data_IF_012092781517
#
_entry.id   IF_012092781517
#
_cell.length_a   1.000
_cell.length_b   1.000
_cell.length_c   1.000
_cell.angle_alpha   90.00
_cell.angle_beta   90.00
_cell.angle_gamma   90.00
#
_symmetry.space_group_name_H-M   'P 1'
#
loop_
_entity.id
_entity.type
_entity.pdbx_description
1 polymer ?
#
# COMPACT_ATOMS: atom_id res chain seq x y z
N UNK A 1 -61.39 6.07 95.33
CA UNK A 1 -62.56 6.90 95.04
C UNK A 1 -62.60 7.99 94.62
N UNK A 2 -63.34 8.23 93.35
CA UNK A 2 -63.81 8.92 91.91
C UNK A 2 -64.25 9.80 93.13
N UNK A 3 -64.98 11.50 92.12
CA UNK A 3 -65.08 11.58 90.68
C UNK A 3 -64.94 12.82 90.41
N UNK A 4 -64.70 12.86 88.35
CA UNK A 4 -65.41 13.31 87.86
C UNK A 4 -64.60 15.14 87.73
N UNK A 5 -64.32 15.51 86.36
CA UNK A 5 -65.22 16.02 85.24
C UNK A 5 -65.49 17.26 85.25
N UNK A 6 -65.14 18.77 84.73
CA UNK A 6 -64.89 18.42 83.69
C UNK A 6 -64.47 20.59 82.83
N UNK A 7 -64.24 20.39 81.39
CA UNK A 7 -64.72 21.35 80.44
C UNK A 7 -63.76 22.79 80.29
N UNK A 8 -62.91 22.76 79.40
CA UNK A 8 -62.49 23.52 78.50
C UNK A 8 -62.23 25.62 78.36
N UNK A 9 -61.84 25.97 77.25
CA UNK A 9 -61.50 25.38 76.41
C UNK A 9 -59.68 27.16 76.19
N UNK A 10 -58.84 27.04 75.91
CA UNK A 10 -58.05 28.02 75.25
C UNK A 10 -56.48 28.10 74.55
N UNK A 11 -56.27 27.25 73.33
CA UNK A 11 -55.20 26.80 72.56
C UNK A 11 -54.96 27.75 72.27
N UNK A 12 -53.82 28.35 72.03
CA UNK A 12 -52.47 29.12 70.89
C UNK A 12 -51.47 28.52 71.33
N UNK A 13 -50.91 27.51 71.07
CA UNK A 13 -49.40 27.65 70.56
C UNK A 13 -49.21 27.75 68.99
N UNK A 14 -48.20 28.36 68.82
CA UNK A 14 -47.57 28.99 67.29
C UNK A 14 -47.30 28.30 66.63
N UNK A 15 -47.79 27.10 66.11
CA UNK A 15 -47.03 26.34 65.11
C UNK A 15 -46.48 26.67 64.16
N UNK A 16 -45.54 26.87 64.18
CA UNK A 16 -44.64 27.11 62.69
C UNK A 16 -43.91 25.88 61.25
N UNK A 17 -45.58 26.22 60.67
CA UNK A 17 -45.85 25.39 60.03
C UNK A 17 -44.94 25.56 58.83
N UNK A 18 -43.96 25.07 58.40
CA UNK A 18 -42.95 25.22 57.57
C UNK A 18 -43.72 24.57 56.22
N UNK A 19 -44.18 25.43 54.98
CA UNK A 19 -44.88 24.97 54.52
C UNK A 19 -44.16 24.60 52.98
N UNK A 20 -44.30 23.20 52.73
CA UNK A 20 -43.53 22.47 51.67
C UNK A 20 -43.95 22.70 50.00
N UNK A 21 -43.48 23.93 49.85
CA UNK A 21 -43.64 24.73 48.42
C UNK A 21 -43.61 23.95 47.25
N UNK A 22 -42.91 23.15 47.27
CA UNK A 22 -42.47 21.58 46.26
C UNK A 22 -43.13 20.32 46.44
N UNK A 23 -43.10 19.72 45.88
CA UNK A 23 -43.66 18.40 45.51
C UNK A 23 -42.47 17.58 45.54
N UNK A 24 -42.13 16.20 46.31
CA UNK A 24 -40.49 15.43 45.89
C UNK A 24 -40.15 15.22 44.24
N UNK A 25 -41.36 15.08 43.97
CA UNK A 25 -41.32 14.74 42.68
C UNK A 25 -40.66 15.99 41.62
N UNK A 26 -41.65 17.40 41.63
CA UNK A 26 -41.11 18.32 41.39
C UNK A 26 -39.53 18.91 41.54
N UNK A 27 -39.08 18.14 42.21
CA UNK A 27 -37.90 18.58 42.90
C UNK A 27 -36.97 17.91 42.53
N UNK A 28 -37.09 16.36 42.22
CA UNK A 28 -36.21 14.83 41.14
C UNK A 28 -36.58 15.93 40.01
N UNK A 29 -37.22 16.18 39.90
CA UNK A 29 -37.63 16.41 37.61
C UNK A 29 -36.59 18.29 37.51
N UNK A 30 -36.76 19.03 38.70
CA UNK A 30 -36.09 20.08 38.22
C UNK A 30 -33.96 19.76 38.68
N UNK A 31 -34.14 18.81 39.59
CA UNK A 31 -32.73 18.16 40.28
C UNK A 31 -32.03 17.41 38.67
N UNK A 32 -32.69 16.67 37.92
CA UNK A 32 -32.48 16.06 36.76
C UNK A 32 -32.23 16.82 35.53
N UNK A 33 -33.32 17.75 35.37
CA UNK A 33 -33.01 18.91 34.51
C UNK A 33 -31.83 19.99 34.70
N UNK A 34 -31.13 20.33 35.87
CA UNK A 34 -30.32 20.90 35.93
C UNK A 34 -28.74 20.19 35.83
N UNK A 35 -29.08 18.58 36.07
CA UNK A 35 -27.60 17.90 35.16
C UNK A 35 -27.58 17.71 33.72
N UNK A 36 -28.92 17.83 33.23
CA UNK A 36 -28.74 17.59 31.86
C UNK A 36 -28.42 18.87 31.40
N UNK A 37 -28.88 20.28 32.00
CA UNK A 37 -28.39 21.46 31.58
C UNK A 37 -26.68 22.10 31.83
N UNK A 38 -26.33 21.07 33.00
CA UNK A 38 -24.87 21.29 33.38
C UNK A 38 -23.90 20.73 31.77
N UNK A 39 -24.27 19.30 31.75
CA UNK A 39 -23.93 18.58 30.77
C UNK A 39 -23.99 19.06 29.02
N UNK A 40 -24.99 19.97 28.75
CA UNK A 40 -24.94 20.34 27.57
C UNK A 40 -24.22 21.78 27.22
N UNK A 41 -24.04 22.35 28.61
CA UNK A 41 -22.84 23.52 28.84
C UNK A 41 -21.55 23.13 28.45
N UNK A 42 -21.12 21.87 29.17
CA UNK A 42 -19.81 21.32 29.21
C UNK A 42 -19.36 20.90 27.67
N UNK A 43 -20.37 20.59 27.03
CA UNK A 43 -20.62 19.74 25.54
C UNK A 43 -20.14 20.79 24.80
N UNK A 44 -20.84 22.50 25.49
CA UNK A 44 -21.11 23.45 24.39
C UNK A 44 -19.90 24.29 24.61
N UNK A 45 -18.83 23.65 25.46
CA UNK A 45 -17.30 24.14 25.77
C UNK A 45 -17.67 25.57 26.63
N UNK A 46 -18.47 25.67 27.50
CA UNK A 46 -18.83 26.82 28.24
C UNK A 46 -18.29 26.34 29.61
N UNK A 47 -17.95 25.61 29.85
CA UNK A 47 -17.70 24.85 31.13
C UNK A 47 -16.71 23.57 31.01
N UNK A 48 -15.64 23.62 31.59
CA UNK A 48 -14.47 22.36 31.14
C UNK A 48 -14.78 21.50 31.93
N UNK A 49 -15.77 21.13 33.10
CA UNK A 49 -15.73 20.22 34.01
C UNK A 49 -17.20 19.95 34.65
N UNK A 50 -17.28 18.87 34.97
CA UNK A 50 -18.81 18.13 35.12
C UNK A 50 -19.13 17.79 36.40
N UNK A 51 -19.97 17.45 37.16
CA UNK A 51 -20.07 16.84 38.67
C UNK A 51 -19.88 15.78 38.44
N UNK A 52 -19.91 14.84 39.39
CA UNK A 52 -20.16 13.53 39.79
C UNK A 52 -21.34 13.01 39.01
N UNK A 53 -22.06 13.29 39.56
CA UNK A 53 -23.92 13.10 38.88
C UNK A 53 -24.22 13.31 37.52
N UNK A 54 -23.69 14.31 36.76
CA UNK A 54 -23.45 15.03 35.04
C UNK A 54 -22.32 13.64 34.75
N UNK A 55 -21.66 13.48 35.04
CA UNK A 55 -20.43 12.59 34.46
C UNK A 55 -20.66 10.61 34.38
N UNK A 56 -21.62 11.04 35.59
CA UNK A 56 -22.32 9.31 35.72
C UNK A 56 -22.91 8.84 34.29
N UNK A 57 -23.87 10.18 34.48
CA UNK A 57 -25.46 10.11 33.39
C UNK A 57 -24.53 10.42 31.74
N UNK A 58 -23.53 11.04 32.04
CA UNK A 58 -23.17 11.02 30.49
C UNK A 58 -22.41 9.57 30.19
N UNK A 59 -22.13 8.77 31.40
CA UNK A 59 -21.18 7.11 30.75
C UNK A 59 -22.39 6.40 31.00
N UNK A 60 -23.73 6.89 31.11
CA UNK A 60 -24.80 5.59 31.27
C UNK A 60 -24.65 4.47 32.56
N UNK A 61 -24.52 5.41 33.84
CA UNK A 61 -23.96 4.62 34.91
C UNK A 61 -24.81 5.08 36.10
N UNK A 62 -24.67 4.42 37.19
CA UNK A 62 -24.87 4.87 38.81
C UNK A 62 -24.26 5.58 38.85
N UNK A 63 -24.58 6.83 39.64
CA UNK A 63 -23.55 7.49 40.40
C UNK A 63 -22.72 6.95 41.65
N UNK A 64 -22.76 6.08 41.72
CA UNK A 64 -22.65 4.98 43.05
C UNK A 64 -21.48 3.99 42.14
N UNK A 65 -22.00 3.54 41.29
CA UNK A 65 -21.09 2.27 40.52
C UNK A 65 -19.71 3.39 39.84
N UNK A 66 -20.21 4.50 39.49
CA UNK A 66 -18.82 5.94 39.48
C UNK A 66 -17.68 6.15 40.30
N UNK A 67 -18.43 6.09 41.53
CA UNK A 67 -17.64 6.40 42.97
C UNK A 67 -16.97 5.13 43.08
N UNK A 68 -17.75 3.92 42.91
CA UNK A 68 -16.71 2.61 43.70
C UNK A 68 -15.58 2.31 42.29
N UNK A 69 -15.44 3.11 41.26
CA UNK A 69 -14.14 2.85 40.71
C UNK A 69 -13.30 3.77 40.70
N UNK A 70 -13.71 4.69 41.23
CA UNK A 70 -12.71 6.04 41.84
C UNK A 70 -11.98 5.42 43.41
N UNK A 71 -12.66 4.82 43.95
CA UNK A 71 -12.23 4.20 44.98
C UNK A 71 -11.00 2.80 45.25
N UNK A 72 -10.93 2.52 43.80
CA UNK A 72 -10.02 1.04 43.71
C UNK A 72 -8.98 1.42 43.73
N UNK A 73 -7.76 0.71 43.46
CA UNK A 73 -6.36 1.14 43.30
C UNK A 73 -6.02 -0.18 42.72
N UNK A 74 -5.53 -0.03 41.51
CA UNK A 74 -5.41 1.46 40.74
C UNK A 74 -6.70 1.83 40.58
N UNK A 75 -7.59 3.42 40.20
CA UNK A 75 -8.80 3.59 39.76
C UNK A 75 -9.16 3.30 38.49
N UNK A 76 -10.11 2.70 38.90
CA UNK A 76 -10.80 1.78 37.29
C UNK A 76 -11.96 2.46 36.34
N UNK A 77 -11.83 3.75 36.17
CA UNK A 77 -12.80 4.80 35.43
C UNK A 77 -12.24 6.14 35.04
N UNK A 78 -12.24 7.09 34.50
CA UNK A 78 -11.95 8.28 34.01
C UNK A 78 -11.66 9.29 34.87
N UNK A 79 -10.46 9.85 34.43
CA UNK A 79 -9.80 10.55 34.92
C UNK A 79 -10.38 11.43 35.63
N UNK A 80 -10.52 11.86 37.23
CA UNK A 80 -11.08 13.09 38.05
C UNK A 80 -9.79 13.68 38.74
N UNK A 81 -10.28 15.28 38.80
CA UNK A 81 -9.71 16.15 39.70
C UNK A 81 -10.83 16.14 40.65
N UNK A 82 -9.78 16.27 41.74
CA UNK A 82 -10.68 16.60 43.32
C UNK A 82 -9.70 17.83 43.72
N UNK A 83 -11.14 18.74 44.06
CA UNK A 83 -10.41 20.20 44.74
C UNK A 83 -10.17 21.52 43.25
N UNK A 84 -10.76 21.32 42.63
CA UNK A 84 -10.89 22.48 41.38
C UNK A 84 -11.51 23.79 42.49
N UNK A 85 -10.56 24.17 43.18
CA UNK A 85 -10.61 25.33 43.87
C UNK A 85 -9.87 25.85 45.05
N UNK A 86 -9.08 26.69 44.99
CA UNK A 86 -8.08 27.11 45.69
C UNK A 86 -7.79 26.84 47.28
N UNK A 87 -8.75 25.99 47.89
CA UNK A 87 -8.56 25.22 49.44
C UNK A 87 -8.32 23.85 49.06
N UNK A 88 -6.93 23.71 49.22
CA UNK A 88 -6.36 22.42 49.06
C UNK A 88 -6.58 21.43 50.82
N UNK A 89 -7.17 20.66 50.41
CA UNK A 89 -7.10 19.73 51.51
C UNK A 89 -8.22 19.29 52.43
N UNK A 90 -9.89 19.88 52.22
CA UNK A 90 -11.18 19.57 52.62
C UNK A 90 -11.35 17.91 52.43
N UNK A 91 -11.70 17.56 53.99
CA UNK A 91 -12.21 16.39 53.50
C UNK A 91 -13.76 15.83 52.93
N UNK A 92 -14.34 16.87 52.33
CA UNK A 92 -15.76 17.11 51.50
C UNK A 92 -15.57 17.83 50.48
N UNK A 93 -14.43 17.59 49.58
CA UNK A 93 -14.23 18.50 48.38
C UNK A 93 -14.86 17.82 47.03
N UNK A 94 -15.29 18.22 46.23
CA UNK A 94 -16.62 17.61 45.61
C UNK A 94 -15.40 17.27 44.16
N UNK A 95 -15.85 15.98 43.57
CA UNK A 95 -15.30 15.35 42.88
C UNK A 95 -15.76 16.22 41.64
N UNK A 96 -14.81 16.58 40.22
CA UNK A 96 -15.16 17.13 38.96
C UNK A 96 -14.49 16.34 38.10
N UNK A 97 -15.24 16.04 36.91
CA UNK A 97 -14.56 15.43 35.49
C UNK A 97 -14.14 16.19 34.67
N UNK A 98 -13.38 16.31 33.65
CA UNK A 98 -13.17 16.94 32.12
C UNK A 98 -14.14 15.97 31.21
N UNK A 99 -14.95 16.82 30.73
CA UNK A 99 -15.61 16.30 29.34
C UNK A 99 -14.77 15.31 28.40
N UNK A 100 -13.68 16.13 27.84
CA UNK A 100 -12.58 15.70 27.32
C UNK A 100 -12.08 13.78 27.66
N UNK A 101 -11.78 13.63 28.76
CA UNK A 101 -11.19 13.03 29.46
C UNK A 101 -12.40 11.84 29.85
N UNK A 102 -13.70 12.17 29.63
CA UNK A 102 -15.03 11.53 30.05
C UNK A 102 -14.80 10.99 28.25
N UNK A 103 -14.73 11.80 27.43
CA UNK A 103 -15.41 11.27 25.99
C UNK A 103 -14.00 10.52 25.46
N UNK A 104 -12.69 10.66 25.86
CA UNK A 104 -11.32 9.39 25.63
C UNK A 104 -11.58 8.51 26.58
N UNK A 105 -11.91 8.16 27.76
CA UNK A 105 -12.25 6.99 28.32
C UNK A 105 -13.09 6.38 27.32
N UNK A 106 -14.48 6.83 27.31
CA UNK A 106 -15.47 6.16 26.40
C UNK A 106 -14.89 5.56 25.09
N UNK A 107 -14.57 6.43 24.36
CA UNK A 107 -14.01 5.72 22.97
C UNK A 107 -12.58 4.63 23.36
N UNK A 108 -11.81 4.87 24.43
CA UNK A 108 -10.96 3.69 24.54
C UNK A 108 -11.67 2.79 25.00
N UNK A 109 -12.64 2.75 25.76
CA UNK A 109 -13.69 1.84 26.22
C UNK A 109 -14.89 1.36 24.56
N UNK A 110 -15.01 1.97 24.16
CA UNK A 110 -16.11 1.48 22.72
C UNK A 110 -14.75 1.02 21.72
N UNK A 111 -13.34 1.03 22.04
CA UNK A 111 -12.45 0.49 21.10
C UNK A 111 -12.58 -0.76 20.44
N UNK A 112 -13.48 -1.23 19.78
CA UNK A 112 -14.35 -2.08 19.10
C UNK A 112 -14.48 -3.62 19.45
N UNK A 113 -15.55 -3.86 19.27
CA UNK A 113 -16.88 -4.82 19.51
C UNK A 113 -16.09 -6.17 18.68
N UNK A 114 -16.35 -7.42 19.30
CA UNK A 114 -15.77 -8.75 18.78
C UNK A 114 -15.77 -8.35 17.38
N UNK A 115 -17.25 -8.33 16.63
CA UNK A 115 -17.71 -8.22 15.44
C UNK A 115 -16.50 -7.14 14.24
N UNK A 116 -16.39 -6.23 15.28
CA UNK A 116 -15.54 -4.85 14.58
C UNK A 116 -14.13 -5.85 14.27
N UNK A 117 -13.57 -6.54 15.23
CA UNK A 117 -12.33 -6.96 15.15
C UNK A 117 -12.30 -8.09 14.21
N UNK A 118 -12.88 -8.84 14.09
CA UNK A 118 -13.01 -9.79 12.96
C UNK A 118 -13.51 -9.46 11.94
N UNK A 119 -14.05 -8.11 11.22
CA UNK A 119 -14.15 -7.86 10.45
C UNK A 119 -12.52 -7.11 9.68
N UNK A 120 -12.24 -6.42 10.67
CA UNK A 120 -10.68 -5.95 10.18
C UNK A 120 -9.98 -7.12 10.02
N UNK A 121 -9.75 -8.36 11.04
CA UNK A 121 -8.93 -9.77 10.45
C UNK A 121 -8.77 -10.10 9.05
N UNK A 122 -10.52 -10.08 8.77
CA UNK A 122 -11.26 -10.71 7.76
C UNK A 122 -10.39 -9.47 6.31
N UNK A 123 -10.24 -8.33 6.74
CA UNK A 123 -9.87 -7.96 5.67
C UNK A 123 -8.65 -7.61 5.40
N UNK A 124 -7.79 -7.54 6.52
CA UNK A 124 -6.24 -7.73 6.43
C UNK A 124 -5.73 -8.94 5.64
N UNK A 125 -6.73 -10.16 6.13
CA UNK A 125 -6.54 -11.40 5.29
C UNK A 125 -6.41 -10.90 3.71
N UNK A 126 -7.72 -10.51 3.43
CA UNK A 126 -8.59 -10.89 1.95
C UNK A 126 -7.08 -9.30 1.23
N UNK A 127 -7.20 -8.66 1.78
CA UNK A 127 -5.40 -7.16 1.32
C UNK A 127 -4.72 -8.82 1.29
N UNK A 128 -4.16 -8.90 1.99
CA UNK A 128 -2.68 -10.14 1.78
C UNK A 128 -3.45 -10.96 0.86
N UNK A 129 -3.93 -11.61 0.95
CA UNK A 129 -4.33 -12.44 -0.51
C UNK A 129 -4.33 -11.21 -2.30
N UNK A 130 -5.22 -10.09 -1.82
CA UNK A 130 -4.73 -9.22 -3.18
C UNK A 130 -3.28 -9.19 -3.28
N UNK A 131 -2.34 -8.82 -2.72
CA UNK A 131 -0.91 -8.35 -2.61
C UNK A 131 0.04 -10.12 -3.70
N UNK A 132 -0.40 -11.27 -2.67
CA UNK A 132 -0.02 -12.61 -3.03
C UNK A 132 -0.67 -12.62 -5.05
N UNK A 133 -1.57 -12.66 -5.32
CA UNK A 133 -2.11 -12.73 -6.22
C UNK A 133 -1.71 -11.79 -7.27
N UNK A 134 -1.29 -10.30 -7.28
CA UNK A 134 -0.63 -9.18 -7.90
C UNK A 134 0.43 -9.66 -8.03
N UNK A 135 1.48 -9.98 -6.99
CA UNK A 135 2.88 -11.03 -6.99
C UNK A 135 3.12 -12.01 -8.11
N UNK A 136 1.76 -13.00 -8.03
CA UNK A 136 1.70 -14.27 -9.26
C UNK A 136 1.78 -13.19 -10.41
N UNK A 137 0.62 -12.61 -11.01
CA UNK A 137 0.67 -12.17 -11.96
C UNK A 137 1.62 -11.37 -12.36
N UNK A 138 2.55 -10.29 -11.69
CA UNK A 138 3.56 -10.17 -12.28
C UNK A 138 4.87 -11.32 -12.30
N UNK A 139 5.12 -12.20 -11.58
CA UNK A 139 5.77 -13.38 -11.90
C UNK A 139 5.32 -13.79 -13.18
N UNK A 140 4.38 -13.89 -12.96
CA UNK A 140 3.72 -14.67 -14.69
C UNK A 140 4.14 -14.11 -15.86
N UNK A 141 4.07 -12.57 -15.65
CA UNK A 141 4.00 -11.61 -16.88
C UNK A 141 5.89 -11.57 -16.91
N UNK A 142 6.61 -11.13 -16.34
CA UNK A 142 8.32 -11.63 -15.74
C UNK A 142 8.59 -13.06 -16.67
N UNK A 143 8.25 -13.97 -16.54
CA UNK A 143 8.30 -15.66 -17.24
C UNK A 143 7.69 -15.46 -18.33
N UNK A 144 6.59 -15.16 -18.21
CA UNK A 144 6.61 -14.78 -20.46
C UNK A 144 7.31 -13.49 -20.78
N UNK A 145 7.90 -12.84 -20.32
CA UNK A 145 8.76 -11.60 -20.88
C UNK A 145 10.18 -12.38 -21.55
N UNK A 146 10.56 -13.12 -20.27
CA UNK A 146 11.78 -13.80 -20.54
C UNK A 146 12.13 -15.28 -21.06
N UNK A 147 10.55 -15.66 -21.25
CA UNK A 147 10.52 -16.97 -22.02
C UNK A 147 10.15 -15.89 -23.70
N UNK A 148 9.77 -14.71 -23.58
CA UNK A 148 9.77 -14.23 -25.17
C UNK A 148 11.31 -13.24 -25.27
N UNK A 149 12.23 -13.33 -24.46
CA UNK A 149 13.62 -12.87 -24.46
C UNK A 149 14.05 -14.02 -24.30
N UNK A 150 14.45 -15.12 -24.06
CA UNK A 150 14.97 -16.33 -24.48
C UNK A 150 14.73 -17.08 -25.50
N UNK A 151 13.06 -16.85 -26.28
CA UNK A 151 12.81 -17.50 -27.50
C UNK A 151 13.18 -16.61 -28.52
N UNK A 152 13.72 -15.24 -27.94
CA UNK A 152 14.55 -14.32 -29.05
C UNK A 152 15.71 -14.53 -29.09
N UNK A 153 16.46 -14.79 -27.78
CA UNK A 153 18.28 -15.09 -27.28
C UNK A 153 18.53 -16.72 -27.49
N UNK A 154 17.16 -17.51 -27.39
CA UNK A 154 17.58 -19.19 -28.25
C UNK A 154 17.36 -19.30 -29.48
N UNK A 155 16.58 -18.51 -30.27
CA UNK A 155 16.34 -17.93 -31.87
C UNK A 155 17.91 -17.81 -31.73
N UNK A 156 18.64 -16.73 -31.23
CA UNK A 156 19.35 -16.39 -31.78
C UNK A 156 20.96 -17.29 -31.69
N UNK A 157 21.48 -17.85 -32.47
CA UNK A 157 22.57 -17.71 -33.05
C UNK A 157 22.57 -16.48 -33.74
N UNK A 158 23.22 -15.76 -33.26
CA UNK A 158 23.85 -14.05 -33.50
C UNK A 158 24.52 -14.12 -34.51
N UNK A 159 24.28 -14.37 -35.74
CA UNK A 159 24.79 -14.02 -36.85
C UNK A 159 24.74 -13.02 -37.64
N UNK A 160 25.43 -11.61 -36.37
CA UNK A 160 24.67 -10.54 -36.51
C UNK A 160 25.77 -9.40 -37.44
N UNK A 161 27.21 -10.14 -37.59
CA UNK A 161 28.20 -9.55 -38.30
C UNK A 161 28.66 -10.55 -39.87
N UNK A 162 28.90 -10.06 -41.19
CA UNK A 162 29.11 -10.73 -42.27
C UNK A 162 29.92 -11.70 -42.09
N UNK A 163 31.41 -11.40 -40.88
CA UNK A 163 32.19 -12.23 -40.37
C UNK A 163 31.89 -13.77 -39.88
N UNK A 164 30.95 -13.54 -38.42
CA UNK A 164 30.20 -14.78 -38.27
C UNK A 164 29.20 -15.27 -39.25
N UNK A 165 28.68 -15.07 -40.43
CA UNK A 165 28.01 -15.74 -41.24
C UNK A 165 28.57 -16.36 -42.50
N UNK A 166 29.64 -15.99 -42.69
CA UNK A 166 30.55 -16.20 -43.71
C UNK A 166 31.99 -17.48 -43.09
N UNK A 167 32.37 -16.77 -42.23
CA UNK A 167 34.25 -16.89 -41.54
C UNK A 167 33.62 -18.22 -40.83
N UNK A 168 32.47 -18.00 -40.05
CA UNK A 168 32.04 -19.16 -38.30
C UNK A 168 31.68 -20.55 -39.16
N UNK A 169 32.00 -22.06 -38.74
CA UNK A 169 31.74 -22.70 -39.18
C UNK A 169 30.24 -23.15 -37.90
N UNK A 170 29.26 -23.38 -37.97
CA UNK A 170 28.47 -23.93 -37.32
C UNK A 170 27.92 -25.25 -37.44
N UNK A 171 26.82 -26.15 -36.17
CA UNK A 171 26.81 -27.09 -36.36
C UNK A 171 25.10 -27.40 -36.84
N UNK A 172 25.31 -27.70 -37.90
CA UNK A 172 23.77 -27.79 -38.99
C UNK A 172 23.23 -29.53 -38.46
N UNK A 173 21.82 -29.84 -38.18
CA UNK A 173 21.45 -31.35 -38.87
C UNK A 173 20.81 -31.47 -39.97
N UNK A 174 21.10 -32.24 -40.38
CA UNK A 174 21.01 -33.05 -42.02
C UNK A 174 20.57 -34.05 -41.95
N UNK A 175 19.60 -34.51 -42.48
CA UNK A 175 18.53 -35.64 -42.86
C UNK A 175 18.53 -35.76 -43.80
N UNK A 176 18.47 -37.33 -44.66
CA UNK A 176 18.13 -37.50 -45.72
C UNK A 176 18.41 -36.97 -46.75
N UNK A 177 19.49 -36.04 -46.81
CA UNK A 177 20.32 -35.17 -47.72
C UNK A 177 19.57 -33.71 -47.87
N UNK A 178 18.77 -33.67 -46.71
CA UNK A 178 18.37 -31.88 -46.15
C UNK A 178 18.51 -31.76 -45.24
N UNK A 179 18.85 -30.18 -44.84
CA UNK A 179 19.19 -29.61 -44.32
C UNK A 179 17.95 -29.43 -43.01
N UNK A 180 17.60 -29.95 -42.15
CA UNK A 180 16.90 -29.18 -41.35
C UNK A 180 17.02 -28.10 -40.24
N UNK A 181 17.99 -27.53 -39.86
CA UNK A 181 18.46 -26.12 -39.58
C UNK A 181 19.99 -26.31 -38.51
N UNK A 182 20.12 -25.26 -37.33
CA UNK A 182 21.23 -25.27 -36.67
C UNK A 182 20.81 -25.73 -35.50
N UNK A 183 21.92 -26.59 -35.04
CA UNK A 183 21.76 -27.53 -33.74
C UNK A 183 20.66 -26.64 -32.73
N UNK A 184 20.97 -25.49 -32.57
CA UNK A 184 20.74 -24.85 -31.14
C UNK A 184 19.00 -24.40 -31.77
N UNK A 185 18.39 -24.37 -32.90
CA UNK A 185 16.95 -24.01 -33.41
C UNK A 185 16.10 -25.02 -33.60
N UNK A 186 16.41 -26.54 -34.35
CA UNK A 186 15.94 -27.69 -34.35
C UNK A 186 15.04 -27.67 -33.42
N UNK A 187 13.95 -28.71 -33.35
CA UNK A 187 13.44 -29.21 -32.02
C UNK A 187 13.98 -30.30 -31.67
N UNK A 188 13.91 -30.38 -30.18
CA UNK A 188 15.38 -31.63 -29.83
C UNK A 188 14.73 -32.76 -30.34
N UNK A 189 13.61 -33.21 -30.45
CA UNK A 189 13.37 -34.63 -31.40
C UNK A 189 14.17 -34.71 -32.56
N UNK A 190 14.34 -33.87 -33.26
CA UNK A 190 15.07 -33.46 -34.78
C UNK A 190 16.55 -33.55 -34.54
N UNK A 191 17.06 -33.09 -33.48
CA UNK A 191 18.25 -33.25 -32.77
C UNK A 191 18.53 -34.32 -32.43
N UNK A 192 18.03 -34.89 -31.62
CA UNK A 192 18.40 -36.62 -31.29
C UNK A 192 18.02 -37.18 -32.16
N UNK A 193 17.47 -37.49 -33.70
CA UNK A 193 17.41 -38.11 -34.25
C UNK A 193 18.93 -37.83 -35.34
N UNK A 194 19.21 -36.49 -35.23
CA UNK A 194 20.44 -36.11 -36.00
C UNK A 194 21.44 -37.04 -35.37
N UNK A 195 21.96 -36.65 -33.99
CA UNK A 195 22.83 -37.31 -33.26
C UNK A 195 22.64 -38.79 -33.65
N UNK A 196 21.71 -39.70 -33.52
CA UNK A 196 22.05 -40.87 -33.27
C UNK A 196 22.44 -41.33 -34.50
N UNK A 197 21.27 -40.47 -35.44
CA UNK A 197 22.24 -41.01 -37.67
C UNK A 197 23.68 -40.40 -37.81
N UNK A 198 24.23 -39.97 -36.86
CA UNK A 198 25.26 -39.19 -37.27
C UNK A 198 25.34 -37.75 -38.29
N UNK A 199 24.18 -37.30 -38.44
CA UNK A 199 23.91 -36.24 -39.08
C UNK A 199 24.08 -35.10 -38.91
N UNK A 200 24.54 -34.62 -38.09
CA UNK A 200 25.66 -33.40 -37.57
C UNK A 200 27.02 -32.74 -38.65
N UNK A 201 26.38 -31.76 -39.84
CA UNK A 201 27.81 -31.53 -40.08
C UNK A 201 28.07 -30.03 -39.49
N UNK A 202 29.58 -30.11 -40.14
CA UNK A 202 29.96 -28.60 -39.42
C UNK A 202 30.47 -27.84 -40.69
N UNK A 203 29.64 -26.31 -40.73
CA UNK A 203 30.16 -25.72 -41.98
C UNK A 203 29.48 -24.13 -41.89
N UNK A 204 29.98 -23.22 -42.70
CA UNK A 204 29.14 -22.10 -42.73
C UNK A 204 28.32 -21.65 -42.71
N UNK A 205 27.27 -20.20 -42.64
CA UNK A 205 26.08 -20.27 -42.92
C UNK A 205 25.99 -19.87 -44.72
N UNK A 206 26.84 -19.35 -45.18
CA UNK A 206 27.08 -19.14 -46.06
C UNK A 206 27.27 -20.85 -47.04
N UNK A 207 27.56 -21.18 -47.26
CA UNK A 207 27.79 -23.06 -47.49
C UNK A 207 26.71 -23.51 -47.23
N UNK A 208 25.46 -23.74 -46.17
CA UNK A 208 24.55 -24.72 -45.70
C UNK A 208 23.32 -24.02 -46.48
N UNK A 209 23.49 -22.72 -46.65
CA UNK A 209 22.02 -22.57 -47.42
C UNK A 209 21.96 -22.49 -48.93
N UNK A 210 22.91 -22.72 -49.28
CA UNK A 210 23.26 -23.57 -50.67
C UNK A 210 22.66 -24.64 -50.72
N UNK A 211 22.27 -25.67 -49.79
CA UNK A 211 22.00 -26.74 -49.73
C UNK A 211 21.07 -26.99 -49.75
N UNK A 212 20.20 -28.11 -49.93
CA UNK A 212 18.67 -28.26 -50.18
C UNK A 212 17.95 -27.93 -48.71
N UNK A 213 16.56 -27.88 -48.43
CA UNK A 213 16.48 -27.65 -47.09
C UNK A 213 15.02 -28.66 -47.13
N UNK A 214 14.65 -29.31 -46.07
CA UNK A 214 13.63 -29.84 -46.00
C UNK A 214 12.35 -29.16 -45.41
N UNK A 215 12.47 -27.84 -45.31
CA UNK A 215 11.10 -26.28 -45.26
C UNK A 215 11.88 -24.73 -45.72
N UNK A 216 10.88 -24.41 -46.49
CA UNK A 216 11.71 -23.04 -46.62
C UNK A 216 11.50 -22.26 -45.49
N UNK A 217 10.34 -22.62 -44.73
CA UNK A 217 10.11 -21.95 -42.98
C UNK A 217 11.16 -21.97 -42.08
N UNK A 218 12.10 -23.66 -42.50
CA UNK A 218 13.22 -23.49 -41.41
C UNK A 218 14.65 -22.77 -41.97
N UNK A 219 14.81 -22.11 -43.35
CA UNK A 219 15.79 -21.59 -43.99
C UNK A 219 15.21 -20.56 -44.09
N UNK A 220 13.90 -19.66 -43.78
CA UNK A 220 14.07 -18.34 -44.28
C UNK A 220 14.99 -17.22 -43.00
N UNK A 221 14.80 -17.77 -41.85
CA UNK A 221 15.39 -17.23 -41.05
C UNK A 221 16.77 -16.84 -41.13
N UNK A 222 17.20 -17.45 -41.49
CA UNK A 222 18.78 -17.77 -42.04
C UNK A 222 19.47 -17.27 -42.89
N UNK A 223 18.64 -16.94 -43.77
CA UNK A 223 18.53 -15.89 -45.15
C UNK A 223 18.39 -14.62 -45.00
N UNK A 224 17.53 -14.29 -44.41
CA UNK A 224 17.33 -12.50 -43.75
C UNK A 224 18.23 -12.42 -42.85
N UNK A 225 19.07 -13.09 -41.94
CA UNK A 225 20.13 -13.10 -41.42
C UNK A 225 21.37 -12.59 -42.00
N UNK A 226 21.60 -13.20 -43.20
CA UNK A 226 22.48 -12.76 -44.30
C UNK A 226 22.61 -11.91 -44.79
N UNK A 227 21.66 -11.47 -45.44
CA UNK A 227 21.14 -10.49 -46.06
C UNK A 227 21.04 -9.44 -45.43
N UNK A 228 20.71 -8.96 -44.12
CA UNK A 228 20.73 -8.01 -43.02
C UNK A 228 22.28 -7.96 -42.66
N UNK A 229 22.98 -8.49 -42.63
CA UNK A 229 24.68 -8.34 -42.15
C UNK A 229 24.88 -8.22 -43.72
N UNK A 230 24.72 -8.38 -44.64
CA UNK A 230 25.55 -8.07 -45.77
C UNK A 230 24.72 -6.56 -46.01
N UNK A 231 23.45 -6.10 -45.88
CA UNK A 231 23.07 -4.44 -45.81
C UNK A 231 24.16 -3.98 -45.36
N UNK A 232 24.15 -4.27 -44.09
CA UNK A 232 25.04 -3.33 -43.08
C UNK A 232 26.40 -3.02 -43.11
N UNK A 233 27.06 -3.90 -43.93
CA UNK A 233 28.29 -4.23 -44.23
C UNK A 233 28.14 -3.06 -45.54
N UNK A 234 27.18 -3.44 -46.61
CA UNK A 234 27.72 -2.41 -47.51
C UNK A 234 27.03 -0.29 -46.93
N UNK A 235 26.21 -0.56 -45.90
CA UNK A 235 25.80 1.03 -45.51
C UNK A 235 27.50 1.50 -44.91
N UNK A 236 28.14 0.41 -44.01
CA UNK A 236 29.28 1.13 -43.58
C UNK A 236 30.31 1.37 -44.64
N UNK A 237 30.82 0.19 -45.60
CA UNK A 237 31.29 0.60 -46.78
C UNK A 237 30.96 2.16 -47.31
N UNK A 238 29.29 2.44 -47.36
CA UNK A 238 29.27 3.69 -47.87
C UNK A 238 29.41 5.04 -47.16
N UNK A 239 29.42 5.14 -46.03
CA UNK A 239 29.71 5.81 -44.91
C UNK A 239 31.22 5.90 -44.80
N UNK A 240 31.79 4.95 -44.71
CA UNK A 240 33.38 5.20 -44.99
C UNK A 240 33.89 5.73 -46.18
N UNK A 241 33.04 5.19 -47.44
CA UNK A 241 34.01 5.85 -48.25
C UNK A 241 33.24 7.45 -48.39
N UNK A 242 32.43 7.73 -47.94
CA UNK A 242 31.85 9.17 -47.73
C UNK A 242 32.36 10.02 -46.65
N UNK A 243 32.96 9.87 -45.90
CA UNK A 243 33.86 10.31 -44.48
C UNK A 243 35.40 10.21 -45.37
N UNK A 244 35.95 9.59 -45.86
CA UNK A 244 36.68 9.47 -47.05
C UNK A 244 37.02 10.71 -47.77
N UNK A 245 35.62 10.79 -48.84
CA UNK A 245 35.57 12.10 -49.55
C UNK A 245 35.55 13.35 -48.21
N UNK A 246 35.18 13.35 -47.55
CA UNK A 246 35.27 14.72 -46.87
C UNK A 246 36.76 15.05 -46.43
N UNK A 247 37.32 13.99 -46.27
CA UNK A 247 38.98 14.20 -45.35
C UNK A 247 39.60 14.63 -46.94
N UNK A 248 39.36 14.38 -47.74
CA UNK A 248 40.18 14.46 -49.41
C UNK A 248 39.90 15.56 -49.39
N UNK A 249 38.22 16.32 -49.67
CA UNK A 249 38.10 17.52 -49.75
C UNK A 249 38.45 18.34 -49.30
N UNK A 250 38.66 18.09 -47.64
CA UNK A 250 39.95 19.63 -46.44
C UNK A 250 40.57 19.94 -46.76
N UNK A 251 41.52 18.46 -47.13
CA UNK A 251 43.24 18.84 -47.42
C UNK A 251 43.03 19.47 -48.43
N UNK A 252 42.18 19.53 -49.90
CA UNK A 252 42.42 20.54 -51.20
C UNK A 252 41.85 21.87 -50.58
N UNK A 253 41.11 22.19 -49.43
CA UNK A 253 41.07 23.76 -49.01
C UNK A 253 41.88 24.37 -49.03
N UNK A 254 42.06 25.65 -49.73
CA UNK A 254 42.93 26.13 -49.67
C UNK A 254 43.51 26.81 -48.36
N UNK A 255 44.51 27.35 -47.29
CA UNK A 255 44.78 27.80 -46.14
C UNK A 255 43.84 28.80 -45.84
N UNK A 256 43.60 29.17 -44.66
CA UNK A 256 43.03 29.98 -43.82
C UNK A 256 43.83 31.08 -44.52
N UNK A 257 43.08 32.46 -45.31
CA UNK A 257 43.83 33.67 -45.60
C UNK A 257 44.46 33.97 -44.13
N UNK A 258 45.24 34.18 -43.60
CA UNK A 258 45.75 35.40 -42.91
C UNK A 258 45.37 36.53 -42.81
N UNK A 259 43.68 36.82 -42.29
CA UNK A 259 43.28 38.55 -42.15
C UNK A 259 44.42 38.82 -41.51
N UNK A 260 45.92 39.81 -42.16
CA UNK A 260 46.23 40.83 -42.21
C UNK A 260 45.64 41.76 -41.15
N UNK A 261 45.93 41.80 -39.65
CA UNK A 261 45.34 42.95 -39.08
C UNK A 261 45.81 44.10 -39.55
N UNK A 262 45.38 44.75 -40.39
CA UNK A 262 45.17 46.44 -39.93
C UNK A 262 45.16 46.87 -39.25
N UNK A 263 46.59 46.80 -38.67
CA UNK A 263 46.98 48.10 -37.52
C UNK A 263 47.05 49.41 -38.05
N UNK A 264 46.25 50.37 -37.74
CA UNK A 264 46.14 51.68 -38.03
C UNK A 264 47.56 52.67 -38.22
#
# INVERSE_FOLDING_TARGET
MNPLLSLLPGTEGSHWMIEVVRSEEEYRALADAAVDRELERAKAGVTPSVSSKAAARFLGIHVDTLGQWRRRTPPLGPVFQKGAGDNEGGANQHVRYRITDLEEWQSARTGRTIKERRLVDELERVRQRARELEMELELRSLREQVARMTKKAGRILALETTRECLDAPHQWVVKDGLVMGHVLTVPEMVLAQGLDAGGIVETTLGDVLMWPWADGSARDPFAVQIDTAFSDFTKQLGQERSAQRMRDLDEKLPPPEETMKSVF
#
